data_IF_243607860332
#
_entry.id   IF_243607860332
#
_cell.length_a   1.000
_cell.length_b   1.000
_cell.length_c   1.000
_cell.angle_alpha   90.00
_cell.angle_beta   90.00
_cell.angle_gamma   90.00
#
_symmetry.space_group_name_H-M   'P 1'
#
loop_
_entity.id
_entity.type
_entity.pdbx_description
1 polymer ?
#
# COMPACT_ATOMS: atom_id res chain seq x y z
N UNK A 1 48.99 -60.96 2.66
CA UNK A 1 48.75 -59.34 3.55
C UNK A 1 49.67 -58.70 2.44
N UNK A 2 47.88 -57.71 1.64
CA UNK A 2 47.95 -56.49 1.77
C UNK A 2 47.20 -55.90 1.27
N UNK A 3 46.12 -55.07 2.16
CA UNK A 3 44.94 -54.55 2.03
C UNK A 3 44.62 -53.55 0.95
N UNK A 4 43.67 -53.53 -0.31
CA UNK A 4 43.44 -52.58 -0.89
C UNK A 4 41.99 -52.26 -0.50
N UNK A 5 42.18 -50.56 0.02
CA UNK A 5 41.15 -49.81 0.71
C UNK A 5 40.83 -48.89 -0.56
N UNK A 6 39.61 -48.91 -1.06
CA UNK A 6 38.88 -48.25 -1.90
C UNK A 6 38.50 -46.58 -0.93
N UNK A 7 38.57 -45.83 -1.39
CA UNK A 7 38.18 -44.17 -0.99
C UNK A 7 36.37 -44.22 -1.49
N UNK A 8 35.72 -43.60 -0.85
CA UNK A 8 33.88 -43.80 -0.62
C UNK A 8 33.25 -43.28 -1.49
N UNK A 9 32.54 -43.68 -1.51
CA UNK A 9 30.83 -43.29 -2.55
C UNK A 9 30.68 -41.89 -1.97
N UNK A 10 30.09 -40.91 -2.69
CA UNK A 10 29.55 -39.29 -2.31
C UNK A 10 28.16 -39.84 -2.22
N UNK A 11 28.18 -39.36 -0.96
CA UNK A 11 26.64 -39.10 -0.10
C UNK A 11 26.18 -37.35 -0.84
N UNK A 12 25.69 -37.77 -2.14
CA UNK A 12 25.00 -36.63 -2.19
C UNK A 12 23.43 -36.89 -1.89
N UNK A 13 23.22 -36.45 -0.41
CA UNK A 13 21.55 -36.24 0.17
C UNK A 13 20.77 -35.66 -0.97
N UNK A 14 19.62 -35.94 -0.35
CA UNK A 14 18.18 -35.85 -0.64
C UNK A 14 17.49 -34.50 0.07
N UNK A 15 17.11 -33.43 -0.99
CA UNK A 15 16.41 -32.00 -0.77
C UNK A 15 16.02 -31.25 -1.12
N UNK A 16 14.82 -30.73 -1.63
CA UNK A 16 13.93 -31.28 -2.13
C UNK A 16 13.05 -30.80 -3.41
N UNK A 17 12.60 -30.97 -4.14
CA UNK A 17 11.68 -30.83 -5.25
C UNK A 17 10.98 -29.83 -5.02
N UNK A 18 10.69 -28.99 -4.12
CA UNK A 18 10.33 -27.84 -3.80
C UNK A 18 10.73 -26.80 -3.98
N UNK A 19 11.89 -26.59 -4.17
CA UNK A 19 12.66 -25.03 -5.18
C UNK A 19 11.70 -25.03 -6.38
N UNK A 20 11.45 -26.00 -7.55
CA UNK A 20 11.22 -26.20 -8.89
C UNK A 20 9.59 -25.67 -9.05
N UNK A 21 8.56 -25.81 -7.76
CA UNK A 21 7.76 -25.00 -8.31
C UNK A 21 7.74 -23.36 -7.45
N UNK A 22 8.41 -23.39 -6.17
CA UNK A 22 8.47 -21.84 -6.24
C UNK A 22 9.20 -21.13 -7.43
N UNK A 23 10.49 -21.96 -8.21
CA UNK A 23 11.12 -21.12 -9.09
C UNK A 23 10.11 -20.95 -10.37
N UNK A 24 9.40 -22.39 -10.42
CA UNK A 24 8.52 -22.41 -12.18
C UNK A 24 6.95 -21.18 -11.73
N UNK A 25 7.07 -21.08 -9.98
CA UNK A 25 5.61 -19.96 -10.28
C UNK A 25 6.63 -18.44 -10.33
N UNK A 26 7.65 -18.34 -9.91
CA UNK A 26 8.42 -17.11 -9.87
C UNK A 26 8.67 -16.69 -11.53
N UNK A 27 9.08 -18.07 -12.07
CA UNK A 27 9.32 -17.80 -14.04
C UNK A 27 7.81 -17.51 -14.46
N UNK A 28 7.01 -18.02 -14.16
CA UNK A 28 5.49 -17.95 -14.82
C UNK A 28 4.71 -16.92 -14.76
N UNK A 29 4.72 -16.32 -13.01
CA UNK A 29 4.77 -14.49 -13.33
C UNK A 29 5.49 -13.43 -13.67
N UNK A 30 6.47 -14.05 -14.46
CA UNK A 30 7.22 -13.05 -15.08
C UNK A 30 7.19 -12.81 -16.59
N UNK A 31 5.59 -13.36 -16.77
CA UNK A 31 5.25 -13.12 -18.20
C UNK A 31 4.01 -13.03 -17.69
N UNK A 32 3.36 -11.90 -18.09
CA UNK A 32 1.93 -11.39 -17.59
C UNK A 32 0.80 -12.64 -18.66
N UNK A 33 0.02 -13.10 -17.74
CA UNK A 33 -0.88 -13.62 -18.31
C UNK A 33 -2.37 -12.69 -19.40
N UNK A 34 -2.33 -12.39 -20.41
CA UNK A 34 -3.37 -12.26 -21.03
C UNK A 34 -4.33 -12.10 -20.52
N UNK A 35 -5.01 -11.30 -19.87
CA UNK A 35 -6.33 -11.16 -18.94
C UNK A 35 -5.97 -11.25 -17.96
N UNK A 36 -4.88 -11.07 -17.08
CA UNK A 36 -5.17 -11.13 -15.31
C UNK A 36 -4.51 -9.53 -14.92
N UNK A 37 -4.44 -9.08 -13.42
CA UNK A 37 -4.01 -7.98 -13.38
C UNK A 37 -2.69 -8.14 -13.52
N UNK A 38 -1.66 -7.24 -13.85
CA UNK A 38 -0.31 -6.86 -13.89
C UNK A 38 0.29 -6.06 -12.94
N UNK A 39 0.98 -6.12 -12.21
CA UNK A 39 2.12 -5.16 -11.47
C UNK A 39 3.55 -5.29 -11.53
N UNK A 40 3.92 -4.44 -12.77
CA UNK A 40 5.43 -4.54 -13.19
C UNK A 40 5.98 -3.69 -12.04
N UNK A 41 7.17 -4.64 -11.69
CA UNK A 41 8.48 -3.31 -10.46
C UNK A 41 9.55 -3.53 -10.72
N UNK A 42 9.89 -2.09 -11.29
CA UNK A 42 11.22 -1.85 -11.31
C UNK A 42 11.74 -1.06 -10.24
N UNK A 43 13.60 -1.23 -10.21
CA UNK A 43 14.28 -1.05 -9.22
C UNK A 43 15.26 -0.16 -9.67
N UNK A 44 15.46 0.39 -8.40
CA UNK A 44 17.02 1.68 -8.06
C UNK A 44 17.17 1.09 -6.70
N UNK A 45 18.61 0.80 -7.17
CA UNK A 45 19.25 0.35 -5.43
C UNK A 45 18.89 -0.53 -4.31
N UNK A 46 17.76 -1.05 -5.04
CA UNK A 46 17.15 -2.25 -3.99
C UNK A 46 17.38 -3.48 -4.14
N UNK A 47 18.35 -4.22 -3.38
CA UNK A 47 19.26 -5.69 -3.09
C UNK A 47 18.33 -6.53 -3.89
N UNK A 48 18.98 -7.32 -4.47
CA UNK A 48 17.94 -8.51 -4.79
C UNK A 48 17.74 -9.13 -4.35
N UNK A 49 17.67 -9.96 -3.02
CA UNK A 49 17.41 -10.45 -1.70
C UNK A 49 15.99 -10.07 -1.16
N UNK A 50 16.10 -8.54 -1.15
CA UNK A 50 14.83 -8.38 -0.72
C UNK A 50 13.63 -7.67 -1.59
N UNK A 51 14.20 -7.66 -3.00
CA UNK A 51 13.01 -8.25 -4.06
C UNK A 51 12.11 -9.18 -4.20
N UNK A 52 13.17 -10.40 -3.45
CA UNK A 52 12.66 -11.63 -3.72
C UNK A 52 11.87 -11.90 -2.62
N UNK A 53 12.15 -11.25 -1.15
CA UNK A 53 11.62 -11.42 0.13
C UNK A 53 10.76 -10.40 0.30
N UNK A 54 10.74 -9.13 -0.12
CA UNK A 54 9.92 -8.37 0.25
C UNK A 54 8.66 -7.80 -0.86
N UNK A 55 8.99 -7.36 -1.58
CA UNK A 55 8.50 -6.98 -3.24
C UNK A 55 7.56 -7.41 -3.37
N UNK A 56 8.51 -9.07 -4.33
CA UNK A 56 7.24 -10.22 -5.17
C UNK A 56 6.36 -10.43 -4.30
N UNK A 57 6.26 -10.94 -2.71
CA UNK A 57 5.43 -11.20 -2.54
C UNK A 57 3.65 -10.84 -1.78
N UNK A 58 4.39 -9.29 -1.21
CA UNK A 58 3.95 -7.91 -2.08
C UNK A 58 3.09 -7.79 -3.09
N UNK A 59 3.59 -7.81 -4.19
CA UNK A 59 2.79 -7.81 -5.02
C UNK A 59 1.92 -8.86 -5.65
N UNK A 60 2.71 -10.60 -5.47
CA UNK A 60 1.84 -11.53 -5.60
C UNK A 60 0.26 -11.52 -4.71
N UNK A 61 0.15 -10.69 -3.81
CA UNK A 61 -0.82 -10.85 -2.47
C UNK A 61 -1.77 -10.07 -3.13
N UNK A 62 -1.17 -8.50 -3.58
CA UNK A 62 -2.16 -7.56 -4.18
C UNK A 62 -2.98 -8.51 -6.22
N UNK A 63 -2.16 -8.71 -6.60
CA UNK A 63 -2.39 -9.52 -7.69
C UNK A 63 -3.31 -10.60 -7.43
N UNK A 64 -3.03 -11.46 -6.23
CA UNK A 64 -4.07 -12.41 -6.83
C UNK A 64 -5.56 -11.79 -5.63
N UNK A 65 -5.73 -10.51 -5.73
CA UNK A 65 -7.02 -10.31 -4.59
C UNK A 65 -7.60 -9.36 -5.99
N UNK A 66 -6.77 -8.63 -7.02
CA UNK A 66 -7.35 -8.37 -7.95
C UNK A 66 -7.36 -9.32 -9.21
N UNK A 67 -8.36 -9.95 -9.28
CA UNK A 67 -8.91 -10.56 -10.04
C UNK A 67 -8.90 -10.56 -12.00
N UNK A 68 -9.12 -9.93 -12.17
CA UNK A 68 -9.66 -8.67 -13.19
C UNK A 68 -8.16 -8.09 -14.04
N UNK A 69 -8.53 -7.83 -15.57
CA UNK A 69 -7.53 -7.29 -16.13
C UNK A 69 -8.17 -5.70 -15.93
N UNK A 70 -7.17 -4.97 -16.51
CA UNK A 70 -7.58 -3.35 -16.45
C UNK A 70 -7.02 -3.05 -17.98
N UNK A 71 -7.17 -2.26 -18.78
CA UNK A 71 -6.46 -1.72 -20.30
C UNK A 71 -5.22 -1.42 -20.39
N UNK A 72 -4.26 -2.26 -20.80
CA UNK A 72 -3.06 -1.64 -20.95
C UNK A 72 -3.23 -0.52 -21.75
N UNK A 73 -2.14 0.22 -21.62
CA UNK A 73 -1.53 1.51 -21.96
C UNK A 73 -0.15 1.30 -22.55
N UNK A 74 -0.59 0.86 -23.84
CA UNK A 74 0.57 0.68 -24.83
C UNK A 74 0.25 2.82 -25.68
N UNK A 75 0.42 3.49 -25.00
CA UNK A 75 0.55 4.88 -25.74
C UNK A 75 2.09 5.22 -25.73
N UNK A 76 2.67 5.69 -26.73
CA UNK A 76 3.49 6.15 -27.10
C UNK A 76 3.79 7.98 -26.69
N UNK A 77 2.86 8.22 -25.85
CA UNK A 77 2.90 9.10 -25.01
C UNK A 77 3.04 9.02 -23.63
N UNK A 78 3.07 7.88 -22.94
CA UNK A 78 3.84 7.48 -21.61
C UNK A 78 5.39 8.34 -21.56
N UNK A 79 5.98 7.75 -22.98
CA UNK A 79 7.03 8.44 -23.10
C UNK A 79 7.34 10.25 -22.91
N UNK A 80 6.15 10.74 -22.32
CA UNK A 80 6.29 12.00 -23.01
C UNK A 80 6.09 12.68 -21.28
N UNK A 81 6.26 11.69 -20.22
CA UNK A 81 6.52 11.81 -18.72
C UNK A 81 7.77 11.62 -19.00
N UNK A 82 8.51 12.10 -18.06
CA UNK A 82 9.82 11.97 -17.23
C UNK A 82 9.75 10.48 -16.83
N UNK A 83 10.77 10.15 -16.97
CA UNK A 83 11.26 8.61 -16.27
C UNK A 83 11.11 8.69 -15.24
N UNK A 84 10.47 7.77 -14.59
CA UNK A 84 10.69 7.51 -12.85
C UNK A 84 12.78 7.27 -12.45
N UNK A 85 12.36 6.99 -11.20
CA UNK A 85 14.42 7.35 -10.63
C UNK A 85 14.84 5.77 -10.90
N UNK A 86 14.05 4.82 -11.50
CA UNK A 86 14.32 3.70 -11.88
C UNK A 86 14.49 3.30 -13.58
N UNK A 87 14.93 4.71 -14.22
CA UNK A 87 14.54 4.53 -15.58
C UNK A 87 13.57 4.62 -16.72
N UNK A 88 13.56 4.29 -18.25
CA UNK A 88 12.37 4.44 -18.90
C UNK A 88 11.25 3.90 -18.67
N UNK A 89 9.94 3.90 -18.84
CA UNK A 89 9.04 3.20 -18.75
C UNK A 89 9.20 2.10 -20.09
N UNK A 90 8.48 1.08 -19.92
CA UNK A 90 8.15 -0.43 -20.85
C UNK A 90 7.42 0.30 -21.72
N UNK A 91 7.52 -0.37 -22.90
CA UNK A 91 7.00 0.15 -24.26
C UNK A 91 5.34 -0.14 -24.03
N UNK A 92 4.91 -0.83 -23.04
CA UNK A 92 3.74 -1.06 -22.50
C UNK A 92 3.58 -1.40 -21.26
N UNK A 93 2.91 -0.38 -20.70
CA UNK A 93 2.36 -0.57 -18.57
C UNK A 93 0.99 -1.57 -18.90
N UNK A 94 1.31 -2.84 -18.76
CA UNK A 94 -0.05 -4.29 -18.35
C UNK A 94 -0.11 -3.47 -17.26
N UNK A 95 -1.00 -2.75 -16.74
CA UNK A 95 -1.80 -2.54 -15.45
C UNK A 95 -1.09 -1.37 -14.54
N UNK A 96 -0.16 -1.99 -14.06
CA UNK A 96 0.25 -0.91 -13.28
C UNK A 96 1.73 -1.02 -13.27
N UNK A 97 2.59 0.14 -13.98
CA UNK A 97 4.33 0.15 -12.87
C UNK A 97 4.30 1.14 -12.26
N UNK A 98 5.45 0.25 -11.13
CA UNK A 98 5.49 1.16 -9.51
C UNK A 98 7.17 0.81 -9.75
N UNK A 99 7.73 2.07 -9.90
CA UNK A 99 9.43 2.24 -9.66
C UNK A 99 9.58 2.19 -7.84
N UNK A 100 10.29 0.96 -7.35
CA UNK A 100 10.84 0.89 -6.30
C UNK A 100 12.12 1.50 -6.18
N UNK A 101 12.55 2.23 -5.45
CA UNK A 101 14.21 2.92 -4.91
C UNK A 101 14.12 3.14 -3.25
N UNK A 102 15.75 2.70 -2.83
CA UNK A 102 16.10 2.75 -1.82
C UNK A 102 17.06 3.98 -2.21
N UNK A 103 17.30 5.02 -1.16
CA UNK A 103 17.97 6.13 -1.30
C UNK A 103 17.99 6.87 0.54
N UNK A 104 19.07 7.19 0.43
CA UNK A 104 19.25 8.24 1.97
C UNK A 104 18.38 9.44 2.07
N UNK A 105 17.29 9.28 3.29
CA UNK A 105 16.59 10.21 3.58
C UNK A 105 17.15 11.19 4.81
N UNK A 106 16.67 11.02 5.81
CA UNK A 106 17.33 11.49 7.35
C UNK A 106 18.20 10.70 8.34
N UNK A 107 18.58 9.53 7.44
CA UNK A 107 19.39 8.72 8.23
C UNK A 107 18.23 7.33 8.70
N UNK A 108 18.77 6.97 10.43
CA UNK A 108 17.97 6.13 11.47
C UNK A 108 16.73 7.08 11.92
N UNK A 109 15.68 6.04 11.65
CA UNK A 109 14.28 6.76 12.88
C UNK A 109 13.86 8.14 11.89
N UNK A 110 12.21 8.75 11.54
CA UNK A 110 12.48 9.58 11.11
C UNK A 110 11.31 9.15 9.95
N UNK A 111 11.64 9.84 8.54
CA UNK A 111 11.34 9.30 7.64
C UNK A 111 11.97 8.12 7.17
N UNK A 112 10.93 7.24 6.67
CA UNK A 112 11.78 5.80 6.58
C UNK A 112 11.40 5.34 5.45
N UNK A 113 10.42 6.25 4.22
CA UNK A 113 10.05 5.97 2.97
C UNK A 113 8.12 6.37 3.33
N UNK A 114 7.77 5.92 1.87
CA UNK A 114 6.48 6.35 0.98
C UNK A 114 6.06 5.83 -0.13
N UNK A 115 5.11 6.28 -0.40
CA UNK A 115 4.34 5.41 -1.71
C UNK A 115 3.46 6.83 -2.59
N UNK A 116 3.35 6.67 -3.62
CA UNK A 116 2.34 7.32 -4.18
C UNK A 116 2.22 7.00 -5.61
N UNK A 117 0.88 7.49 -6.09
CA UNK A 117 0.87 6.99 -7.59
C UNK A 117 0.34 8.10 -8.47
N UNK A 118 1.58 8.36 -9.57
CA UNK A 118 1.52 9.24 -10.12
C UNK A 118 1.05 10.08 -11.14
N UNK A 119 0.28 8.93 -11.83
CA UNK A 119 -0.80 8.91 -13.59
C UNK A 119 -1.67 8.30 -13.50
N UNK A 120 -2.66 8.36 -13.35
CA UNK A 120 -3.86 8.15 -13.40
C UNK A 120 -4.89 7.92 -14.58
N UNK A 121 -5.60 6.82 -15.03
CA UNK A 121 -6.35 7.00 -16.36
C UNK A 121 -8.07 7.93 -15.49
N UNK A 122 -8.08 8.45 -16.88
CA UNK A 122 -9.10 9.23 -17.01
C UNK A 122 -10.69 8.56 -17.64
N UNK A 123 -11.66 8.19 -17.04
CA UNK A 123 -12.38 8.79 -16.21
C UNK A 123 -11.81 7.78 -14.81
N UNK A 124 -11.64 6.81 -14.92
CA UNK A 124 -11.81 6.05 -13.87
C UNK A 124 -10.58 5.65 -12.88
N UNK A 125 -10.08 6.69 -12.55
CA UNK A 125 -8.89 7.35 -11.76
C UNK A 125 -8.01 5.83 -11.21
N UNK A 126 -7.95 4.67 -12.16
CA UNK A 126 -7.07 3.79 -11.63
C UNK A 126 -5.54 4.11 -12.36
N UNK A 127 -4.91 3.74 -11.05
CA UNK A 127 -3.25 4.17 -11.41
C UNK A 127 -2.70 3.27 -12.41
N UNK A 128 -1.65 4.42 -13.20
CA UNK A 128 -0.97 3.83 -14.31
C UNK A 128 0.53 3.55 -14.11
N UNK A 129 0.94 4.09 -13.22
CA UNK A 129 2.14 4.54 -12.93
C UNK A 129 2.15 5.08 -11.28
N UNK A 130 3.04 4.69 -10.23
CA UNK A 130 3.43 5.15 -9.22
C UNK A 130 4.82 5.12 -8.69
N UNK A 131 5.16 5.32 -7.18
CA UNK A 131 6.74 4.90 -6.99
C UNK A 131 6.08 4.26 -5.62
N UNK A 132 7.88 3.62 -5.23
CA UNK A 132 7.31 3.59 -3.48
C UNK A 132 9.09 3.83 -3.26
N UNK A 133 9.55 4.70 -2.38
CA UNK A 133 10.90 4.83 -2.07
C UNK A 133 10.78 4.55 -0.28
N UNK A 134 12.23 4.01 -0.34
CA UNK A 134 12.81 3.58 1.27
C UNK A 134 14.07 4.44 1.65
N UNK A 135 13.83 4.64 3.08
CA UNK A 135 15.32 5.00 3.57
C UNK A 135 15.96 3.73 3.96
N UNK A 136 17.39 3.75 3.31
CA UNK A 136 18.09 2.42 3.54
C UNK A 136 18.24 2.32 4.39
N UNK A 137 18.69 3.27 5.44
CA UNK A 137 19.40 3.59 6.32
C UNK A 137 18.60 2.69 7.94
N UNK A 138 17.04 2.76 7.59
CA UNK A 138 16.02 2.20 8.56
C UNK A 138 15.59 0.66 7.79
N UNK A 139 16.18 0.41 7.06
CA UNK A 139 15.53 -1.27 6.45
C UNK A 139 15.74 -2.41 6.95
N UNK A 140 17.69 -2.39 8.12
CA UNK A 140 17.78 -3.00 9.09
C UNK A 140 16.58 -3.33 10.35
N UNK A 141 16.58 -2.10 10.54
CA UNK A 141 15.56 -1.50 11.80
C UNK A 141 14.26 -2.10 11.71
N UNK A 142 13.54 -1.39 10.78
CA UNK A 142 12.19 -2.20 10.28
C UNK A 142 12.05 -3.95 9.73
N UNK A 143 12.92 -4.44 9.35
CA UNK A 143 13.18 -6.02 9.25
C UNK A 143 13.26 -6.38 10.64
N UNK A 144 14.01 -6.07 11.54
CA UNK A 144 14.24 -6.43 12.76
C UNK A 144 12.79 -6.29 13.77
N UNK A 145 11.97 -5.69 13.50
CA UNK A 145 11.30 -5.23 14.32
C UNK A 145 9.87 -5.81 13.36
N UNK A 146 10.11 -6.64 12.14
CA UNK A 146 8.92 -7.18 11.30
C UNK A 146 7.92 -6.42 10.91
N UNK A 147 8.14 -4.99 10.80
CA UNK A 147 7.70 -3.81 10.01
C UNK A 147 7.59 -3.34 8.61
N UNK A 148 8.81 -4.11 7.97
CA UNK A 148 9.15 -4.06 6.49
C UNK A 148 8.38 -4.45 5.63
N UNK A 149 7.70 -5.76 5.70
CA UNK A 149 6.49 -6.30 5.17
C UNK A 149 5.50 -5.47 5.13
N UNK A 150 4.68 -5.06 6.17
CA UNK A 150 3.75 -4.39 6.33
C UNK A 150 3.86 -2.98 5.72
N UNK A 151 4.58 -1.89 5.84
CA UNK A 151 4.83 -1.29 5.39
C UNK A 151 4.91 -1.19 3.50
N UNK A 152 5.78 -2.21 2.96
CA UNK A 152 6.08 -2.86 1.52
C UNK A 152 4.05 -2.81 0.55
N UNK A 153 3.50 -3.29 1.70
CA UNK A 153 1.99 -3.89 1.68
C UNK A 153 0.92 -2.65 1.37
N UNK A 154 1.42 -1.88 2.69
CA UNK A 154 0.59 -0.55 2.83
C UNK A 154 0.92 0.63 1.67
N UNK A 155 2.24 0.61 1.21
CA UNK A 155 2.42 1.12 0.14
C UNK A 155 2.14 1.36 -0.71
N UNK A 156 1.94 -0.02 -1.54
CA UNK A 156 1.63 -0.61 -2.60
C UNK A 156 0.45 -0.61 -2.72
N UNK A 157 -0.47 -0.92 -1.77
CA UNK A 157 -2.26 -0.72 -1.86
C UNK A 157 -1.98 0.72 -2.05
N UNK A 158 -1.74 1.95 -1.34
CA UNK A 158 -1.65 3.63 -1.64
C UNK A 158 -1.40 3.52 -3.04
N UNK A 159 0.02 2.66 -3.76
CA UNK A 159 -0.50 3.05 -5.31
C UNK A 159 -1.65 2.36 -6.09
N UNK A 160 -1.73 1.46 -5.60
CA UNK A 160 -3.34 0.86 -6.51
C UNK A 160 -4.50 1.71 -6.53
N UNK A 161 -3.97 2.60 -5.54
CA UNK A 161 -5.48 3.64 -5.43
C UNK A 161 -5.91 4.00 -4.57
N UNK A 162 -6.21 3.47 -3.17
CA UNK A 162 -6.29 2.76 -1.87
C UNK A 162 -5.83 4.26 -1.34
N UNK A 163 -6.27 5.76 -1.98
CA UNK A 163 -5.75 7.11 -1.27
C UNK A 163 -6.43 8.02 -1.66
N UNK A 164 -6.40 8.82 -0.87
CA UNK A 164 -7.46 10.21 -1.40
C UNK A 164 -7.81 10.87 -2.62
N UNK A 165 -6.59 10.54 -3.69
CA UNK A 165 -6.85 11.00 -4.90
C UNK A 165 -7.90 10.42 -5.51
N UNK A 166 -7.61 9.43 -5.77
CA UNK A 166 -8.38 8.03 -6.21
C UNK A 166 -9.74 8.18 -5.85
N UNK A 167 -10.06 8.11 -4.44
CA UNK A 167 -11.74 8.43 -3.91
C UNK A 167 -12.21 9.30 -3.75
N UNK A 168 -11.72 11.04 -3.97
CA UNK A 168 -12.07 12.24 -4.21
C UNK A 168 -12.03 12.16 -5.74
N UNK A 169 -11.65 11.34 -6.57
CA UNK A 169 -11.88 11.61 -8.04
C UNK A 169 -13.10 10.61 -8.24
N UNK A 170 -13.61 9.80 -7.52
CA UNK A 170 -14.57 8.58 -7.36
C UNK A 170 -15.94 8.89 -6.65
N UNK A 171 -15.75 10.24 -6.13
CA UNK A 171 -16.79 10.64 -5.34
C UNK A 171 -16.84 9.52 -4.48
N UNK A 172 -15.80 8.78 -3.84
CA UNK A 172 -15.90 7.73 -2.84
C UNK A 172 -16.05 8.18 -1.17
N UNK A 173 -15.13 9.11 -1.25
CA UNK A 173 -15.30 10.17 0.22
C UNK A 173 -15.21 11.60 0.02
N UNK A 174 -16.02 11.88 0.89
CA UNK A 174 -16.70 13.54 1.14
C UNK A 174 -15.13 14.36 1.13
N UNK A 175 -15.09 15.77 0.42
CA UNK A 175 -13.95 16.06 0.81
C UNK A 175 -13.58 16.48 2.12
N UNK A 176 -12.26 16.34 2.32
CA UNK A 176 -11.10 17.04 3.63
C UNK A 176 -11.66 18.48 4.08
N UNK A 177 -12.53 19.03 3.16
CA UNK A 177 -13.30 20.18 3.71
C UNK A 177 -14.82 20.31 3.69
N UNK A 178 -15.46 19.11 3.68
CA UNK A 178 -16.57 18.67 3.59
C UNK A 178 -16.94 18.85 5.60
N UNK A 179 -18.18 18.44 5.78
CA UNK A 179 -18.96 18.78 7.08
C UNK A 179 -19.85 17.83 7.07
N UNK A 180 -19.52 16.78 8.17
CA UNK A 180 -18.29 15.78 8.74
C UNK A 180 -17.19 15.89 7.41
N UNK A 181 -15.93 15.97 7.65
CA UNK A 181 -15.13 15.57 6.50
C UNK A 181 -14.58 14.09 6.74
N UNK A 182 -14.76 13.42 5.75
CA UNK A 182 -13.82 12.13 5.55
C UNK A 182 -14.92 11.31 5.45
N UNK A 183 -16.32 11.12 5.42
CA UNK A 183 -17.15 10.48 4.83
C UNK A 183 -17.18 9.45 3.95
N UNK A 184 -16.69 8.19 3.80
CA UNK A 184 -16.89 7.14 2.94
C UNK A 184 -18.46 6.86 2.62
N UNK A 185 -18.54 6.58 1.26
CA UNK A 185 -19.71 6.67 0.73
C UNK A 185 -20.81 5.43 1.30
N UNK A 186 -21.57 5.57 1.52
CA UNK A 186 -22.96 5.09 1.93
C UNK A 186 -23.38 3.88 1.43
N UNK A 187 -23.17 3.55 0.35
CA UNK A 187 -23.81 2.71 -0.82
C UNK A 187 -22.59 2.36 -1.32
N UNK A 188 -21.58 1.75 -0.98
CA UNK A 188 -20.50 1.26 -1.61
C UNK A 188 -20.13 -0.13 -1.05
N UNK A 189 -19.28 -0.83 -1.80
CA UNK A 189 -18.60 -2.16 -1.10
C UNK A 189 -17.58 -2.11 0.00
N UNK A 190 -16.90 -1.76 0.62
CA UNK A 190 -16.48 -1.27 1.33
C UNK A 190 -17.44 -1.43 2.80
N UNK A 191 -18.02 -0.37 2.62
CA UNK A 191 -19.16 0.13 3.35
C UNK A 191 -19.91 -1.42 3.63
N UNK A 192 -20.94 -1.95 2.82
CA UNK A 192 -21.16 -3.31 2.65
C UNK A 192 -20.53 -4.15 3.40
N UNK A 193 -19.09 -4.10 3.60
CA UNK A 193 -18.23 -4.77 4.29
C UNK A 193 -17.89 -5.19 5.60
N UNK A 194 -17.88 -3.31 6.01
CA UNK A 194 -18.02 -2.75 7.20
C UNK A 194 -19.38 -3.12 7.90
N UNK A 195 -20.11 -3.00 7.49
CA UNK A 195 -21.63 -2.93 8.24
C UNK A 195 -21.45 -4.84 8.43
N UNK A 196 -21.29 -5.75 7.84
CA UNK A 196 -21.18 -6.82 7.95
C UNK A 196 -20.05 -7.46 8.98
N UNK A 197 -19.18 -6.84 9.48
CA UNK A 197 -17.94 -6.86 9.80
C UNK A 197 -18.09 -6.12 11.10
N UNK A 198 -19.17 -4.89 11.70
CA UNK A 198 -19.37 -4.37 12.66
C UNK A 198 -20.62 -4.72 13.55
N UNK A 199 -21.35 -5.25 12.13
CA UNK A 199 -22.89 -4.84 12.75
C UNK A 199 -23.67 -3.82 12.53
N UNK A 200 -23.01 -2.80 12.55
CA UNK A 200 -23.42 -1.30 12.70
C UNK A 200 -24.18 -1.00 11.59
N UNK A 201 -24.95 0.33 11.07
CA UNK A 201 -25.77 0.73 9.87
C UNK A 201 -25.05 1.76 8.85
N UNK A 202 -23.68 2.34 10.16
CA UNK A 202 -23.09 3.53 9.45
C UNK A 202 -21.88 3.22 8.35
N UNK A 203 -21.46 3.75 7.51
CA UNK A 203 -20.43 3.91 6.52
C UNK A 203 -19.26 3.50 7.34
N UNK A 204 -18.22 2.95 6.73
CA UNK A 204 -16.74 2.72 6.89
C UNK A 204 -15.89 3.79 7.49
N UNK A 205 -15.43 4.07 8.79
CA UNK A 205 -14.37 4.54 9.71
C UNK A 205 -13.76 5.34 8.45
N UNK A 206 -13.55 6.23 7.95
CA UNK A 206 -12.36 6.84 7.19
C UNK A 206 -11.19 7.73 8.46
N UNK A 207 -9.91 8.00 8.46
CA UNK A 207 -9.38 8.93 9.33
C UNK A 207 -9.44 9.97 9.38
N UNK A 208 -9.55 10.87 10.47
CA UNK A 208 -10.15 11.99 10.57
C UNK A 208 -9.37 13.29 11.98
N UNK A 209 -8.36 11.59 12.88
CA UNK A 209 -8.14 12.67 13.86
C UNK A 209 -7.38 13.39 14.35
N UNK A 210 -6.93 14.00 12.95
CA UNK A 210 -5.34 15.35 13.15
C UNK A 210 -6.10 16.68 12.74
N UNK A 211 -7.07 17.04 13.09
CA UNK A 211 -7.94 18.13 12.04
C UNK A 211 -7.29 19.58 12.38
N UNK A 212 -6.29 19.82 13.09
CA UNK A 212 -5.73 21.15 12.68
C UNK A 212 -4.47 21.44 11.96
N UNK A 213 -4.12 20.55 10.72
CA UNK A 213 -3.16 20.63 9.66
C UNK A 213 -3.96 20.18 8.71
N UNK A 214 -3.96 20.65 7.43
CA UNK A 214 -4.31 20.79 6.44
C UNK A 214 -4.28 19.98 5.25
N UNK A 215 -2.51 18.95 5.98
CA UNK A 215 -2.17 18.21 4.87
C UNK A 215 -2.70 16.78 4.89
N UNK A 216 -3.77 16.89 5.97
CA UNK A 216 -4.35 15.68 6.11
C UNK A 216 -6.15 15.07 6.19
N UNK A 217 -6.29 14.24 6.08
CA UNK A 217 -7.29 13.33 6.16
C UNK A 217 -8.23 12.28 4.74
N UNK A 218 -8.75 11.46 5.26
CA UNK A 218 -9.65 10.69 4.52
C UNK A 218 -8.61 9.83 3.14
N UNK A 219 -7.58 9.41 3.69
CA UNK A 219 -6.56 8.52 2.67
C UNK A 219 -6.55 7.22 3.47
N UNK A 220 -6.67 6.91 4.61
CA UNK A 220 -6.73 5.96 5.39
C UNK A 220 -8.32 5.68 6.42
N UNK A 221 -8.11 4.34 6.45
CA UNK A 221 -9.24 3.82 7.25
C UNK A 221 -8.60 4.29 9.14
N UNK A 222 -10.15 4.73 9.67
CA UNK A 222 -9.85 5.19 10.94
C UNK A 222 -8.90 4.31 12.15
N UNK A 223 -7.72 3.89 12.73
CA UNK A 223 -6.65 3.44 13.29
C UNK A 223 -7.81 3.51 14.47
N UNK A 224 -8.42 4.00 14.78
CA UNK A 224 -9.20 3.31 16.01
C UNK A 224 -10.26 2.32 16.17
N UNK A 225 -10.75 2.51 15.01
CA UNK A 225 -11.76 1.64 14.51
C UNK A 225 -11.27 0.06 14.09
N UNK A 226 -10.39 0.38 13.06
CA UNK A 226 -9.85 -0.60 12.32
C UNK A 226 -8.24 -1.35 12.90
N UNK A 227 -8.28 -0.57 14.09
CA UNK A 227 -6.88 -1.37 14.57
C UNK A 227 -6.02 -1.71 13.96
N UNK A 228 -5.59 -2.99 13.49
CA UNK A 228 -4.15 -3.63 12.89
C UNK A 228 -4.69 -3.63 11.49
N UNK A 229 -5.20 -3.29 10.86
CA UNK A 229 -5.66 -3.57 9.74
C UNK A 229 -4.33 -2.82 8.61
N UNK A 230 -4.12 -3.42 7.37
CA UNK A 230 -3.35 -2.55 6.67
C UNK A 230 -2.99 -1.48 6.18
N UNK A 231 -4.56 -0.78 5.99
CA UNK A 231 -4.19 0.32 5.30
C UNK A 231 -5.23 1.44 6.33
N UNK A 232 -4.61 1.44 7.94
CA UNK A 232 -5.23 2.44 8.81
C UNK A 232 -3.51 3.29 8.89
N UNK A 233 -3.37 4.51 9.66
CA UNK A 233 -1.93 4.91 9.38
C UNK A 233 -1.09 4.35 10.63
N UNK A 234 -1.74 3.51 11.57
CA UNK A 234 0.09 2.92 12.08
C UNK A 234 -0.23 1.51 11.40
N UNK A 235 1.07 1.73 10.68
CA UNK A 235 1.14 -0.02 10.17
C UNK A 235 1.88 -0.57 11.14
N UNK A 236 1.04 -1.86 11.33
CA UNK A 236 1.59 -2.96 12.52
C UNK A 236 2.24 -4.43 11.75
N UNK A 237 2.97 -5.20 12.36
CA UNK A 237 3.54 -6.37 11.79
C UNK A 237 2.46 -7.31 11.17
N UNK A 238 1.21 -7.24 11.82
CA UNK A 238 0.03 -8.27 11.17
C UNK A 238 -0.07 -7.84 9.62
N UNK A 239 -1.04 -6.41 9.85
CA UNK A 239 -1.28 -5.65 8.80
C UNK A 239 -2.21 -6.96 8.03
N UNK A 240 -3.44 -7.52 8.19
CA UNK A 240 -4.19 -7.88 7.60
C UNK A 240 -5.10 -7.25 6.04
N UNK A 241 -4.84 -7.66 5.59
CA UNK A 241 -6.03 -7.30 3.95
C UNK A 241 -7.54 -7.77 4.26
N UNK A 242 -8.23 -6.58 4.42
CA UNK A 242 -9.86 -7.10 5.09
C UNK A 242 -10.67 -6.99 4.12
N UNK A 243 -11.68 -7.81 4.00
CA UNK A 243 -12.19 -7.93 3.11
C UNK A 243 -13.45 -6.15 2.89
N UNK A 244 -12.91 -5.29 3.73
CA UNK A 244 -13.25 -3.80 3.75
C UNK A 244 -12.06 -3.09 2.94
N UNK A 245 -11.17 -3.39 3.01
CA UNK A 245 -9.65 -2.82 1.83
C UNK A 245 -10.58 -3.01 0.73
N UNK A 246 -10.72 -4.76 0.28
CA UNK A 246 -11.21 -5.64 -1.13
C UNK A 246 -12.33 -4.65 -1.78
N UNK A 247 -13.23 -4.49 -0.65
CA UNK A 247 -14.12 -3.79 -1.43
C UNK A 247 -14.27 -2.50 -1.39
N UNK A 248 -12.93 -1.71 -1.06
CA UNK A 248 -12.47 -0.36 -1.32
C UNK A 248 -11.60 -0.57 -2.73
N UNK A 249 -10.99 -1.48 -3.30
CA UNK A 249 -10.49 -1.75 -4.64
C UNK A 249 -12.02 -2.05 -5.69
N UNK A 250 -12.86 -2.80 -4.98
CA UNK A 250 -14.28 -2.94 -5.87
C UNK A 250 -15.04 -1.42 -5.97
N UNK A 251 -15.04 -0.49 -5.50
CA UNK A 251 -15.73 0.90 -5.23
C UNK A 251 -14.50 1.93 -6.30
N UNK A 252 -13.49 1.75 -6.75
CA UNK A 252 -12.54 2.48 -7.64
C UNK A 252 -12.76 1.19 -8.83
N UNK A 253 -13.21 0.48 -9.03
CA UNK A 253 -13.42 -0.68 -10.11
C UNK A 253 -12.42 -1.41 -10.46
N UNK A 254 -11.76 -1.90 -9.87
CA UNK A 254 -11.17 -3.54 -10.14
C UNK A 254 -12.35 -4.33 -9.62
N UNK A 255 -11.63 -5.28 -10.37
CA UNK A 255 -12.58 -6.39 -10.53
C UNK A 255 -11.66 -7.34 -9.07
N UNK A 256 -12.57 -7.86 -8.32
CA UNK A 256 -11.63 -8.21 -7.15
C UNK A 256 -12.19 -9.83 -6.41
N UNK A 257 -11.47 -10.49 -5.76
CA UNK A 257 -11.11 -12.02 -5.40
C UNK A 257 -11.75 -11.43 -3.98
N UNK A 258 -12.54 -11.62 -3.33
CA UNK A 258 -12.42 -11.71 -1.81
C UNK A 258 -12.44 -12.90 -0.55
N UNK A 259 -12.43 -13.84 -1.35
CA UNK A 259 -12.00 -14.91 -0.69
C UNK A 259 -10.00 -14.92 -0.81
N UNK A 260 -9.74 -13.84 -1.38
CA UNK A 260 -8.17 -13.56 -0.97
C UNK A 260 -8.06 -12.51 0.46
N UNK A 261 -8.90 -11.64 1.14
CA UNK A 261 -9.37 -11.47 2.38
C UNK A 261 -8.41 -12.55 3.39
N UNK A 262 -7.19 -11.78 4.07
CA UNK A 262 -7.05 -12.12 4.98
C UNK A 262 -7.84 -12.17 6.39
N UNK A 263 -7.73 -13.30 7.52
CA UNK A 263 -8.27 -13.35 8.78
C UNK A 263 -8.28 -12.21 9.64
N UNK A 264 -9.36 -11.35 9.07
CA UNK A 264 -9.77 -10.26 10.16
C UNK A 264 -11.38 -9.61 10.45
N UNK A 265 -11.87 -10.22 11.68
CA UNK A 265 -12.89 -10.55 11.83
C UNK A 265 -13.53 -9.32 13.37
N UNK A 266 -14.93 -9.48 14.28
CA UNK A 266 -15.39 -8.45 14.54
C UNK A 266 -14.55 -8.57 15.91
N UNK A 267 -13.74 -9.94 16.07
CA UNK A 267 -12.31 -9.34 17.04
C UNK A 267 -11.24 -8.37 17.07
N UNK A 268 -11.10 -8.05 15.73
CA UNK A 268 -10.05 -7.65 15.46
C UNK A 268 -10.33 -5.78 15.39
N UNK A 269 -11.49 -5.98 15.21
CA UNK A 269 -12.11 -4.26 15.21
C UNK A 269 -12.19 -3.88 16.75
N UNK A 270 -12.35 -2.03 17.38
CA UNK A 270 -12.62 -1.66 18.39
C UNK A 270 -13.85 -2.12 18.82
N UNK A 271 -13.88 -2.34 20.20
CA UNK A 271 -15.43 -2.27 21.02
C UNK A 271 -16.36 -1.50 20.91
N UNK A 272 -15.74 -0.23 20.57
CA UNK A 272 -16.70 0.81 20.58
C UNK A 272 -17.03 1.44 19.10
N UNK A 273 -16.67 0.39 17.73
CA UNK A 273 -17.05 0.45 16.99
C UNK A 273 -18.16 -0.86 16.89
N UNK A 274 -18.56 -1.23 17.32
CA UNK A 274 -19.16 -2.89 16.98
C UNK A 274 -20.50 -2.47 17.70
N UNK A 275 -21.66 -3.01 16.56
CA UNK A 275 -23.17 -2.69 17.48
C UNK A 275 -23.86 -3.92 17.41
N UNK A 276 -23.13 -5.17 17.22
CA UNK A 276 -23.77 -6.33 17.21
C UNK A 276 -23.33 -7.07 18.85
N UNK A 277 -22.71 -6.78 19.56
CA UNK A 277 -22.66 -6.51 21.12
C UNK A 277 -23.46 -6.54 21.77
N UNK A 278 -24.32 -7.41 22.54
CA UNK A 278 -25.44 -7.31 23.33
C UNK A 278 -24.51 -6.81 24.73
N UNK A 279 -24.82 -5.33 25.28
CA UNK A 279 -24.33 -4.39 26.16
C UNK A 279 -24.46 -5.68 27.48
N UNK A 280 -22.92 -6.10 27.70
CA UNK A 280 -22.72 -6.63 28.67
C UNK A 280 -22.16 -5.66 29.60
N UNK A 281 -23.21 -5.04 30.51
CA UNK A 281 -22.48 -4.12 31.87
C UNK A 281 -21.67 -4.60 32.64
N UNK A 282 -20.45 -4.06 32.36
CA UNK A 282 -19.74 -4.69 33.30
C UNK A 282 -18.54 -5.14 33.22
N UNK A 283 -17.30 -5.74 32.19
CA UNK A 283 -15.65 -5.25 32.53
C UNK A 283 -15.33 -3.87 31.75
N UNK A 284 -15.37 -3.05 32.75
CA UNK A 284 -14.71 -1.45 32.64
C UNK A 284 -13.24 -2.15 33.02
N UNK A 285 -12.60 -3.03 31.92
CA UNK A 285 -10.69 -3.08 31.82
C UNK A 285 -10.79 -1.82 31.58
N UNK A 286 -10.33 -0.43 32.48
CA UNK A 286 -9.23 0.08 32.21
C UNK A 286 -8.84 0.06 31.09
N UNK A 287 -9.05 0.87 29.32
CA UNK A 287 -8.39 0.83 28.22
C UNK A 287 -7.31 1.04 29.00
N UNK A 288 -6.17 -0.32 28.46
CA UNK A 288 -4.82 -0.39 29.28
C UNK A 288 -4.19 0.48 28.84
N UNK A 289 -3.60 1.44 28.87
CA UNK A 289 -2.46 2.59 28.31
C UNK A 289 -2.33 2.19 26.71
N UNK A 290 -2.84 1.87 25.87
CA UNK A 290 -2.15 2.49 24.91
C UNK A 290 -1.98 3.72 24.73
N UNK A 291 -0.96 4.02 25.65
CA UNK A 291 -0.33 5.06 25.37
C UNK A 291 -0.50 5.68 24.00
N UNK A 292 -1.01 6.44 23.78
CA UNK A 292 -1.83 7.08 22.29
C UNK A 292 -0.67 7.18 21.41
N UNK A 293 -0.99 5.83 20.82
CA UNK A 293 0.22 5.94 19.53
C UNK A 293 0.07 7.02 18.59
N UNK A 294 0.54 8.08 18.99
CA UNK A 294 1.05 9.45 18.19
C UNK A 294 1.96 9.97 17.71
N UNK A 295 2.03 9.90 16.24
CA UNK A 295 3.13 10.57 15.95
C UNK A 295 2.93 12.24 16.56
N UNK A 296 4.68 12.39 16.91
CA UNK A 296 4.83 13.90 17.61
C UNK A 296 4.68 14.73 16.09
N UNK A 297 4.41 16.24 16.74
CA UNK A 297 3.82 17.03 15.47
C UNK A 297 4.83 17.04 14.89
N UNK A 298 6.34 17.36 15.23
CA UNK A 298 7.50 17.41 14.80
C UNK A 298 7.52 15.92 13.82
N UNK A 299 7.66 14.75 13.60
CA UNK A 299 7.27 13.96 12.77
C UNK A 299 6.53 14.16 11.59
N UNK A 300 5.26 14.42 12.42
CA UNK A 300 3.92 14.76 11.93
C UNK A 300 4.82 16.03 10.22
N UNK A 301 4.67 17.29 10.40
CA UNK A 301 5.15 18.60 10.14
C UNK A 301 6.56 17.57 9.12
N UNK A 302 7.51 17.30 9.61
CA UNK A 302 8.20 16.60 8.68
C UNK A 302 7.89 15.91 7.90
N UNK A 303 6.85 14.81 7.85
CA UNK A 303 6.03 13.65 6.89
C UNK A 303 5.51 14.75 5.90
N UNK A 304 4.80 15.41 5.99
CA UNK A 304 4.21 16.41 5.33
C UNK A 304 4.60 17.51 4.27
N UNK A 305 6.09 17.84 5.24
CA UNK A 305 7.05 18.55 3.86
C UNK A 305 7.72 17.92 2.85
N UNK A 306 7.92 16.41 3.44
CA UNK A 306 9.06 15.79 2.27
C UNK A 306 7.80 15.14 1.35
N UNK A 307 6.82 14.81 1.89
CA UNK A 307 4.94 14.67 1.16
C UNK A 307 5.08 15.46 -0.19
N UNK A 308 5.12 16.56 -0.01
CA UNK A 308 4.80 17.95 -0.40
C UNK A 308 5.94 18.09 -1.89
N UNK A 309 7.38 17.67 -1.09
CA UNK A 309 8.48 17.83 -2.04
C UNK A 309 7.95 16.99 -3.32
N UNK A 310 7.83 15.56 -2.27
CA UNK A 310 8.16 14.49 -3.34
C UNK A 310 6.97 14.55 -4.85
N UNK A 311 5.80 15.21 -4.35
CA UNK A 311 4.27 15.63 -4.78
C UNK A 311 5.37 16.67 -5.82
N UNK A 312 5.57 17.62 -5.60
CA UNK A 312 6.24 19.08 -6.09
C UNK A 312 7.17 18.28 -7.21
N UNK A 313 8.33 17.26 -7.11
CA UNK A 313 9.23 17.04 -7.56
C UNK A 313 8.58 16.22 -9.16
N UNK A 314 7.66 15.33 -8.57
CA UNK A 314 6.53 15.20 -9.94
C UNK A 314 5.89 15.68 -10.70
N UNK A 315 5.24 17.13 -10.28
CA UNK A 315 4.57 17.49 -10.76
C UNK A 315 5.47 18.33 -11.90
N UNK A 316 6.29 18.73 -11.19
CA UNK A 316 7.51 19.49 -11.71
C UNK A 316 8.34 18.89 -13.17
N UNK A 317 8.22 17.98 -13.16
CA UNK A 317 8.76 16.77 -14.18
C UNK A 317 7.56 16.49 -15.03
N UNK A 318 6.25 16.52 -14.57
CA UNK A 318 5.37 16.29 -15.51
C UNK A 318 5.06 17.75 -16.47
N UNK A 319 5.31 18.68 -15.75
CA UNK A 319 4.69 20.06 -16.38
C UNK A 319 5.61 20.27 -17.44
N UNK A 320 7.30 20.26 -17.23
CA UNK A 320 7.89 20.69 -18.59
C UNK A 320 7.69 20.24 -20.13
N UNK A 321 7.09 18.77 -20.42
CA UNK A 321 6.41 18.28 -21.27
C UNK A 321 5.14 18.86 -21.37
N UNK A 322 4.00 18.91 -21.03
CA UNK A 322 3.09 19.41 -21.34
C UNK A 322 2.59 20.86 -21.42
N UNK A 323 2.86 21.30 -22.92
CA UNK A 323 2.27 22.36 -23.33
C UNK A 323 1.24 21.96 -24.50
N UNK A 324 0.65 20.43 -23.84
CA UNK A 324 -1.13 20.01 -24.83
C UNK A 324 -1.27 19.45 -23.75
N UNK A 325 -2.58 20.16 -23.10
CA UNK A 325 -3.66 19.41 -22.48
C UNK A 325 -4.19 18.07 -22.69
N UNK A 326 -3.92 17.14 -22.21
CA UNK A 326 -3.81 15.61 -22.21
C UNK A 326 -5.20 15.73 -21.18
N UNK A 327 -6.15 15.07 -21.81
CA UNK A 327 -7.59 14.74 -21.38
C UNK A 327 -7.80 13.38 -20.88
N UNK A 328 -6.65 12.50 -21.08
CA UNK A 328 -6.78 11.27 -20.71
C UNK A 328 -6.26 10.68 -19.76
N UNK A 329 -5.42 11.46 -19.00
CA UNK A 329 -4.72 10.86 -17.75
C UNK A 329 -4.77 12.30 -16.60
N UNK A 330 -4.74 12.30 -15.21
CA UNK A 330 -4.81 12.72 -14.52
C UNK A 330 -3.48 12.58 -13.73
N UNK A 331 -2.89 13.63 -13.48
CA UNK A 331 -1.43 13.94 -12.11
C UNK A 331 -2.43 13.59 -11.18
N UNK A 332 -1.67 12.74 -10.49
CA UNK A 332 -1.60 12.74 -8.94
C UNK A 332 -1.38 13.86 -8.09
N UNK A 333 -1.88 14.54 -6.83
CA UNK A 333 -1.63 14.90 -5.98
C UNK A 333 -1.35 15.04 -4.59
N UNK A 334 -1.26 13.41 -4.80
CA UNK A 334 -0.65 13.01 -3.16
C UNK A 334 0.19 12.05 -2.62
N UNK A 335 0.86 12.14 -1.87
CA UNK A 335 1.64 11.35 -0.94
C UNK A 335 1.58 10.67 -0.12
N UNK A 336 1.76 9.26 0.43
CA UNK A 336 1.81 8.98 1.75
C UNK A 336 3.14 8.96 2.28
N UNK A 337 3.35 9.45 3.73
CA UNK A 337 4.89 9.28 3.41
C UNK A 337 5.08 8.35 4.78
N UNK A 338 6.00 7.32 5.15
CA UNK A 338 6.26 6.59 6.20
C UNK A 338 7.17 7.32 7.44
N UNK A 339 6.78 7.46 8.79
CA UNK A 339 7.64 7.62 9.96
C UNK A 339 7.87 6.68 10.98
N UNK A 340 9.09 6.58 11.44
CA UNK A 340 9.30 5.42 12.31
C UNK A 340 9.51 6.21 13.62
N UNK A 341 8.91 6.28 14.73
CA UNK A 341 8.90 6.91 15.61
C UNK A 341 8.47 6.42 17.00
N UNK A 342 9.58 6.58 18.32
CA UNK A 342 8.71 5.26 19.13
C UNK A 342 8.59 3.89 19.30
N UNK A 343 9.11 3.51 18.47
CA UNK A 343 9.29 1.87 17.97
C UNK A 343 7.72 1.87 16.95
N UNK A 344 7.55 2.20 16.88
CA UNK A 344 6.07 2.57 15.85
C UNK A 344 5.90 3.13 14.40
N UNK A 345 5.33 3.00 14.03
CA UNK A 345 5.76 3.46 12.43
C UNK A 345 4.31 3.53 11.84
N UNK A 346 4.18 4.94 11.37
CA UNK A 346 2.93 5.71 11.15
C UNK A 346 3.16 5.92 9.57
N UNK A 347 2.44 6.61 8.95
CA UNK A 347 1.72 6.55 7.95
C UNK A 347 0.96 8.26 8.01
N UNK A 348 1.66 9.01 7.15
CA UNK A 348 0.82 10.39 6.48
C UNK A 348 0.63 10.40 4.99
N UNK A 349 -0.62 11.14 4.90
CA UNK A 349 -0.95 11.19 3.30
C UNK A 349 -0.70 12.72 3.69
N UNK A 350 -0.42 13.44 2.49
CA UNK A 350 -0.40 14.22 2.61
C UNK A 350 -0.62 14.77 0.76
N UNK A 351 -1.61 16.15 0.96
CA UNK A 351 -1.45 16.35 -0.91
C UNK A 351 -0.90 17.65 -0.91
N UNK A 352 -0.99 18.11 -2.42
CA UNK A 352 -0.82 19.50 -2.66
C UNK A 352 -1.82 20.73 -3.49
#
# INVERSE_FOLDING_TARGET
MRFCLLPPLSLFWLIPIVQGRFIRDLLNNAIGRSGEFEITLAFKDVPFLHRLRYFFPARIQWQNTIAGDVVDVNDERLPTFEPTDCGPYPAAVDDLYICVSYTNMDGAGGIVGGGYASIYRLPSYLPIVGSMVFDQADVPGLRRDSLFRASILSEMGTVLGLNLFAWDGKDLVTSATGSPPCVYKSESNATREWRSLSGCSNSVPVESSFPDDAAIHCGHWDEVCMQNEIMTPNVQRRGPVSRVTIGALEDLGYQVDYSKADNYGPADIAASCRCSEPSSRALIRKASSQSERKLSSSGFDAAVSYGKELISKHHSSMRQESDSVDTDYAIGNTAVVLVYENGELFSVTTTL
#
